data_IF_063142094003
#
_entry.id   IF_063142094003
#
_cell.length_a   1.000
_cell.length_b   1.000
_cell.length_c   1.000
_cell.angle_alpha   90.00
_cell.angle_beta   90.00
_cell.angle_gamma   90.00
#
_symmetry.space_group_name_H-M   'P 1'
#
loop_
_entity.id
_entity.type
_entity.pdbx_description
1 polymer ?
#
# COMPACT_ATOMS: atom_id res chain seq x y z
N UNK A 1 -5.33 -16.52 -29.80
CA UNK A 1 -6.43 -17.01 -28.65
C UNK A 1 -6.83 -18.41 -28.91
N UNK A 2 -6.25 -19.01 -28.17
CA UNK A 2 -6.98 -20.74 -27.89
C UNK A 2 -8.29 -21.09 -27.64
N UNK A 3 -8.26 -19.80 -26.31
CA UNK A 3 -9.43 -19.83 -25.02
C UNK A 3 -11.14 -19.52 -25.87
N UNK A 4 -11.12 -18.76 -26.95
CA UNK A 4 -11.96 -18.10 -27.31
C UNK A 4 -12.85 -19.43 -28.18
N UNK A 5 -12.34 -20.04 -28.81
CA UNK A 5 -12.52 -21.54 -29.06
C UNK A 5 -12.77 -22.90 -28.65
N UNK A 6 -12.17 -22.86 -27.30
CA UNK A 6 -12.86 -23.68 -26.22
C UNK A 6 -14.86 -23.70 -25.99
N UNK A 7 -14.58 -21.89 -25.31
CA UNK A 7 -15.64 -21.07 -25.16
C UNK A 7 -17.02 -21.61 -25.92
N UNK A 8 -16.98 -21.52 -26.87
CA UNK A 8 -17.63 -21.86 -28.26
C UNK A 8 -18.38 -23.04 -28.41
N UNK A 9 -17.42 -23.98 -27.86
CA UNK A 9 -17.41 -25.52 -28.18
C UNK A 9 -18.54 -26.26 -27.19
N UNK A 10 -17.58 -25.38 -25.86
CA UNK A 10 -18.51 -25.72 -24.43
C UNK A 10 -20.13 -25.42 -24.58
N UNK A 11 -20.62 -23.87 -25.12
CA UNK A 11 -21.69 -23.50 -25.55
C UNK A 11 -22.63 -24.32 -26.17
N UNK A 12 -21.94 -25.18 -26.76
CA UNK A 12 -22.67 -25.72 -27.95
C UNK A 12 -23.21 -27.47 -27.28
N UNK A 13 -22.26 -27.62 -26.42
CA UNK A 13 -22.08 -29.04 -26.01
C UNK A 13 -23.43 -29.10 -24.96
N UNK A 14 -23.63 -27.61 -24.53
CA UNK A 14 -24.46 -27.64 -23.13
C UNK A 14 -26.06 -27.32 -23.52
N UNK A 15 -26.15 -27.12 -25.08
CA UNK A 15 -27.65 -26.79 -25.47
C UNK A 15 -28.26 -27.93 -25.65
N UNK A 16 -27.58 -29.35 -25.54
CA UNK A 16 -28.97 -30.70 -25.27
C UNK A 16 -28.82 -30.90 -24.07
N UNK A 17 -27.97 -29.93 -23.39
CA UNK A 17 -28.93 -30.68 -21.63
C UNK A 17 -29.42 -29.72 -20.98
N UNK A 18 -29.78 -28.46 -22.02
CA UNK A 18 -31.14 -27.60 -21.31
C UNK A 18 -32.77 -27.80 -21.94
N UNK A 19 -32.22 -29.13 -22.34
CA UNK A 19 -33.40 -29.16 -23.24
C UNK A 19 -35.21 -29.82 -22.50
N UNK A 20 -35.56 -29.32 -21.23
CA UNK A 20 -36.79 -29.21 -20.86
C UNK A 20 -37.23 -27.77 -21.44
N UNK A 21 -36.83 -27.25 -21.87
CA UNK A 21 -37.18 -25.66 -22.36
C UNK A 21 -37.34 -24.67 -23.47
N UNK A 22 -37.77 -26.28 -24.42
CA UNK A 22 -37.72 -25.74 -25.26
C UNK A 22 -38.75 -25.27 -26.60
N UNK A 23 -40.08 -24.72 -25.04
CA UNK A 23 -41.37 -24.17 -25.83
C UNK A 23 -41.03 -22.66 -26.38
N UNK A 24 -40.12 -21.68 -25.61
CA UNK A 24 -40.10 -20.86 -26.15
C UNK A 24 -38.46 -20.61 -26.61
N UNK A 25 -37.56 -21.32 -26.79
CA UNK A 25 -36.17 -21.25 -27.92
C UNK A 25 -36.49 -21.85 -28.84
N UNK A 26 -36.87 -21.48 -29.97
CA UNK A 26 -36.62 -22.11 -31.43
C UNK A 26 -35.35 -21.54 -31.90
N UNK A 27 -35.40 -23.17 -32.96
CA UNK A 27 -34.13 -22.49 -33.31
C UNK A 27 -33.68 -21.02 -34.08
N UNK A 28 -34.07 -20.11 -34.66
CA UNK A 28 -34.58 -18.96 -34.98
C UNK A 28 -34.00 -17.98 -33.83
N UNK A 29 -35.03 -18.15 -32.66
CA UNK A 29 -34.25 -17.44 -31.37
C UNK A 29 -33.03 -18.30 -30.54
N UNK A 30 -32.71 -19.12 -30.61
CA UNK A 30 -31.53 -19.62 -30.38
C UNK A 30 -30.28 -19.12 -31.32
N UNK A 31 -30.66 -18.69 -32.75
CA UNK A 31 -29.89 -18.22 -33.49
C UNK A 31 -29.25 -16.68 -33.48
N UNK A 32 -30.44 -15.88 -32.76
CA UNK A 32 -30.50 -14.66 -32.38
C UNK A 32 -29.75 -14.38 -31.57
N UNK A 33 -30.22 -15.07 -30.25
CA UNK A 33 -29.35 -15.22 -28.77
C UNK A 33 -27.92 -15.39 -29.36
N UNK A 34 -27.17 -16.53 -29.93
CA UNK A 34 -25.61 -16.39 -30.66
C UNK A 34 -25.26 -15.26 -30.94
N UNK A 35 -26.29 -15.01 -31.69
CA UNK A 35 -25.58 -13.50 -32.52
C UNK A 35 -25.17 -12.54 -31.33
N UNK A 36 -26.44 -12.06 -30.36
CA UNK A 36 -26.18 -11.09 -29.45
C UNK A 36 -24.56 -11.54 -28.69
N UNK A 37 -24.95 -12.77 -28.18
CA UNK A 37 -23.88 -12.99 -27.13
C UNK A 37 -22.24 -12.91 -28.20
N UNK A 38 -22.61 -12.81 -29.24
CA UNK A 38 -21.40 -12.97 -30.01
C UNK A 38 -21.00 -11.07 -30.15
N UNK A 39 -21.95 -10.36 -30.31
CA UNK A 39 -21.92 -9.17 -30.61
C UNK A 39 -21.17 -8.55 -29.18
N UNK A 40 -22.08 -9.06 -27.80
CA UNK A 40 -21.56 -8.79 -26.83
C UNK A 40 -20.29 -9.20 -26.19
N UNK A 41 -19.77 -9.83 -26.47
CA UNK A 41 -18.24 -10.51 -26.64
C UNK A 41 -16.88 -10.25 -27.47
N UNK A 42 -17.34 -9.66 -28.62
CA UNK A 42 -16.82 -8.84 -29.66
C UNK A 42 -16.16 -7.17 -28.96
N UNK A 43 -17.43 -6.81 -28.51
CA UNK A 43 -17.72 -5.03 -28.05
C UNK A 43 -16.64 -5.18 -26.67
N UNK A 44 -16.86 -6.27 -26.10
CA UNK A 44 -16.18 -6.13 -24.90
C UNK A 44 -14.49 -6.58 -25.07
N UNK A 45 -14.04 -7.45 -26.05
CA UNK A 45 -12.73 -6.94 -26.13
C UNK A 45 -12.85 -6.57 -27.20
N UNK A 46 -13.41 -5.58 -27.52
CA UNK A 46 -13.24 -4.16 -28.58
C UNK A 46 -12.48 -3.07 -27.47
N UNK A 47 -13.61 -2.81 -26.60
CA UNK A 47 -13.34 -2.05 -25.78
C UNK A 47 -12.17 -2.46 -24.60
N UNK A 48 -11.63 -3.72 -24.10
CA UNK A 48 -11.00 -3.64 -23.00
C UNK A 48 -9.10 -3.69 -23.92
N UNK A 49 -9.62 -3.77 -25.71
CA UNK A 49 -8.33 -3.55 -26.64
C UNK A 49 -8.04 -1.99 -26.79
N UNK A 50 -8.99 -1.29 -26.77
CA UNK A 50 -9.22 0.58 -26.36
C UNK A 50 -8.65 0.80 -25.36
N UNK A 51 -8.29 -0.06 -24.08
CA UNK A 51 -7.60 0.86 -22.81
C UNK A 51 -6.48 0.07 -22.46
N UNK A 52 -5.64 0.85 -21.59
CA UNK A 52 -4.50 0.18 -20.85
C UNK A 52 -5.16 -0.78 -19.23
N UNK A 53 -5.49 -1.75 -19.40
CA UNK A 53 -5.62 -2.54 -18.38
C UNK A 53 -4.52 -2.83 -17.33
N UNK A 54 -4.94 -2.24 -16.36
CA UNK A 54 -3.22 -3.00 -14.90
C UNK A 54 -4.14 -3.91 -14.09
N UNK A 55 -3.58 -5.53 -14.48
CA UNK A 55 -4.00 -6.07 -13.05
C UNK A 55 -2.89 -6.44 -12.28
N UNK A 56 -3.26 -6.66 -11.12
CA UNK A 56 -2.68 -7.09 -9.46
C UNK A 56 -2.97 -8.21 -9.07
N UNK A 57 -2.02 -9.04 -8.30
CA UNK A 57 -2.76 -10.27 -7.21
C UNK A 57 -3.69 -9.38 -6.48
N UNK A 58 -4.42 -10.35 -5.88
CA UNK A 58 -5.16 -10.31 -4.79
C UNK A 58 -4.74 -9.46 -3.73
N UNK A 59 -3.31 -9.86 -3.42
CA UNK A 59 -2.80 -9.61 -2.00
C UNK A 59 -2.31 -8.13 -2.17
N UNK A 60 -2.74 -7.41 -3.24
CA UNK A 60 -2.33 -5.68 -3.58
C UNK A 60 -3.17 -4.83 -3.53
N UNK A 61 -4.84 -5.68 -3.94
CA UNK A 61 -5.66 -5.21 -3.67
C UNK A 61 -5.98 -4.67 -2.37
N UNK A 62 -5.24 -4.90 -1.23
CA UNK A 62 -5.36 -3.97 -0.21
C UNK A 62 -5.16 -2.69 0.15
N UNK A 63 -3.67 -2.47 -1.24
CA UNK A 63 -3.33 -0.75 -1.00
C UNK A 63 -4.31 0.12 -2.13
N UNK A 64 -5.50 -0.40 -2.30
CA UNK A 64 -6.85 0.29 -3.33
C UNK A 64 -8.01 -0.20 -2.31
N UNK A 65 -8.11 -0.55 -1.19
CA UNK A 65 -9.31 -0.11 -0.64
C UNK A 65 -9.46 0.90 0.24
N UNK A 66 -10.68 1.08 0.33
CA UNK A 66 -11.24 2.41 0.97
C UNK A 66 -10.73 2.64 2.94
N UNK A 67 -9.65 2.06 3.32
CA UNK A 67 -9.43 1.91 4.45
C UNK A 67 -8.24 2.52 4.40
N UNK A 68 -7.75 3.75 5.51
CA UNK A 68 -6.43 4.18 5.84
C UNK A 68 -5.04 2.94 5.90
N UNK A 69 -4.10 3.35 4.84
CA UNK A 69 -3.45 1.97 4.15
C UNK A 69 -2.22 1.93 6.09
N UNK A 70 -2.33 2.82 6.85
CA UNK A 70 -1.59 2.92 7.93
C UNK A 70 -2.33 2.79 9.09
N UNK A 71 -3.31 2.77 9.06
CA UNK A 71 -4.65 3.03 10.18
C UNK A 71 -5.06 3.52 10.34
N UNK A 72 -6.43 3.98 10.78
CA UNK A 72 -7.49 4.98 11.26
C UNK A 72 -6.13 5.80 12.48
N UNK A 73 -6.13 5.47 13.56
CA UNK A 73 -5.49 6.22 14.15
C UNK A 73 -4.08 7.29 13.99
N UNK A 74 -3.09 6.76 12.51
CA UNK A 74 -2.08 7.79 12.15
C UNK A 74 -3.00 8.19 11.33
N UNK A 75 -4.26 7.94 10.38
CA UNK A 75 -4.68 9.26 10.33
C UNK A 75 -5.23 10.50 10.71
N UNK A 76 -6.13 9.89 12.19
CA UNK A 76 -6.29 11.28 13.37
C UNK A 76 -5.09 11.43 13.70
N UNK A 77 -4.40 11.45 13.49
CA UNK A 77 -2.89 11.99 14.16
C UNK A 77 -1.96 12.54 13.17
N UNK A 78 -1.79 12.01 12.40
CA UNK A 78 -1.06 12.43 11.70
C UNK A 78 -1.94 12.99 9.84
N UNK A 79 -3.07 13.60 9.73
CA UNK A 79 -3.41 13.86 8.77
C UNK A 79 -3.01 13.98 7.39
N UNK A 80 -1.84 15.32 7.28
CA UNK A 80 -1.14 15.88 6.83
C UNK A 80 0.15 14.69 5.98
N UNK A 81 -0.05 13.40 6.28
CA UNK A 81 0.44 12.55 5.30
C UNK A 81 -0.32 11.76 4.98
N UNK A 82 -1.30 11.72 5.13
CA UNK A 82 -2.71 10.87 4.71
C UNK A 82 -2.36 10.83 3.22
N UNK A 83 -1.91 11.82 2.53
CA UNK A 83 -1.95 11.57 0.85
C UNK A 83 -0.71 10.63 0.68
N UNK A 84 0.43 10.59 1.16
CA UNK A 84 1.62 9.98 0.69
C UNK A 84 1.48 8.52 1.12
N UNK A 85 1.03 8.24 2.45
CA UNK A 85 0.67 7.32 2.78
C UNK A 85 -0.55 6.67 1.59
N UNK A 86 -1.18 6.98 1.15
CA UNK A 86 -2.41 6.53 0.15
C UNK A 86 -1.57 6.52 -1.54
N UNK A 87 -0.74 7.43 -1.91
CA UNK A 87 -0.36 7.32 -2.70
C UNK A 87 1.19 6.19 -2.80
N UNK A 88 1.78 6.40 -2.02
CA UNK A 88 2.70 5.07 -1.65
C UNK A 88 2.28 3.48 -1.69
N UNK A 89 1.19 3.90 -1.03
CA UNK A 89 0.08 2.10 -1.35
C UNK A 89 0.17 1.82 -2.51
N UNK A 90 -0.88 3.02 -3.44
CA UNK A 90 -1.16 2.62 -4.91
C UNK A 90 -0.04 2.59 -5.85
N UNK A 91 1.41 3.25 -5.67
CA UNK A 91 2.85 3.16 -6.02
C UNK A 91 3.17 1.22 -5.92
N UNK A 92 3.17 0.97 -4.46
CA UNK A 92 3.24 -0.28 -4.16
C UNK A 92 2.48 -1.40 -5.10
N UNK A 93 1.21 -1.20 -5.10
CA UNK A 93 0.43 -2.25 -6.09
C UNK A 93 0.53 -2.30 -7.34
N UNK A 94 0.61 -1.22 -7.92
CA UNK A 94 1.03 -0.75 -9.54
C UNK A 94 2.75 -1.07 -9.59
N UNK A 95 3.56 -1.45 -9.24
CA UNK A 95 5.04 -1.88 -9.04
C UNK A 95 5.48 -1.17 -9.37
N UNK A 96 5.21 0.51 -8.84
CA UNK A 96 6.27 1.59 -8.85
C UNK A 96 7.11 1.69 -7.62
N UNK A 97 8.14 1.04 -7.13
CA UNK A 97 8.79 0.73 -6.37
C UNK A 97 9.39 1.56 -5.76
N UNK A 98 10.24 2.33 -6.59
CA UNK A 98 10.73 3.64 -6.54
C UNK A 98 9.68 4.99 -5.99
N UNK A 99 8.91 5.28 -6.82
CA UNK A 99 7.98 6.17 -6.69
C UNK A 99 7.19 5.70 -4.95
N UNK A 100 6.75 4.62 -4.87
CA UNK A 100 6.50 4.18 -3.39
C UNK A 100 6.96 4.80 -2.37
N UNK A 101 9.03 3.78 -2.19
CA UNK A 101 9.71 4.80 -1.79
C UNK A 101 10.05 6.75 -1.27
N UNK A 102 9.51 6.95 -2.65
CA UNK A 102 9.41 8.58 -2.53
C UNK A 102 8.17 9.29 -1.44
N UNK A 103 7.10 9.14 -1.80
CA UNK A 103 5.80 9.09 -0.83
C UNK A 103 6.66 8.65 0.40
N UNK A 104 6.82 7.54 0.60
CA UNK A 104 7.00 7.34 2.28
C UNK A 104 8.20 8.07 2.88
N UNK A 105 9.13 8.53 1.95
CA UNK A 105 10.08 9.37 2.96
C UNK A 105 9.55 10.88 2.64
N UNK A 106 8.26 11.83 2.43
CA UNK A 106 8.06 12.83 3.21
C UNK A 106 7.07 12.48 4.13
N UNK A 107 6.29 11.20 4.81
CA UNK A 107 5.67 10.56 5.48
C UNK A 107 6.79 10.56 6.80
N UNK A 108 7.92 9.41 6.35
CA UNK A 108 9.21 9.28 7.42
C UNK A 108 9.79 10.92 8.05
N UNK A 109 9.68 11.94 7.04
CA UNK A 109 10.09 13.37 7.97
C UNK A 109 8.99 13.64 8.55
N UNK A 110 7.71 13.35 8.22
CA UNK A 110 7.28 13.82 9.34
C UNK A 110 7.08 13.59 10.58
N UNK A 111 7.57 11.99 10.08
CA UNK A 111 7.25 11.17 11.74
C UNK A 111 8.34 11.24 12.40
N UNK A 112 10.04 11.74 11.50
CA UNK A 112 11.07 12.24 12.86
C UNK A 112 11.00 13.43 13.14
N UNK A 113 10.25 14.17 12.45
CA UNK A 113 9.80 15.57 13.30
C UNK A 113 9.05 15.59 14.44
N UNK A 114 8.11 14.26 14.57
CA UNK A 114 7.25 14.24 15.34
C UNK A 114 7.83 13.64 16.80
N UNK A 115 8.32 12.48 16.35
CA UNK A 115 10.20 11.94 17.49
C UNK A 115 10.18 12.65 18.11
N UNK A 116 11.37 13.67 16.98
CA UNK A 116 12.17 14.58 17.65
C UNK A 116 11.73 15.68 18.83
N UNK A 117 10.67 16.25 18.04
CA UNK A 117 9.49 16.90 19.21
C UNK A 117 9.19 16.43 20.55
N UNK A 118 8.96 15.13 19.96
CA UNK A 118 8.46 14.10 21.67
C UNK A 118 9.90 13.90 22.45
N UNK A 119 10.95 13.91 21.94
CA UNK A 119 12.13 13.27 22.69
C UNK A 119 12.56 14.93 23.36
N UNK A 120 12.28 16.03 23.08
CA UNK A 120 12.68 17.36 22.82
C UNK A 120 14.11 17.56 22.33
N UNK A 121 14.16 17.12 21.07
CA UNK A 121 15.16 17.28 19.90
C UNK A 121 14.55 18.48 19.14
N UNK A 122 15.22 19.70 18.54
CA UNK A 122 15.21 20.49 17.54
C UNK A 122 15.32 19.61 16.35
N UNK A 123 14.10 19.56 15.66
CA UNK A 123 13.86 18.94 14.09
C UNK A 123 15.22 19.47 12.98
N UNK A 124 15.47 19.45 12.14
CA UNK A 124 16.37 19.93 11.63
C UNK A 124 16.49 19.47 9.99
N UNK A 125 17.29 20.08 8.64
CA UNK A 125 16.95 19.52 7.73
C UNK A 125 18.34 17.98 7.18
N UNK A 126 18.95 18.25 8.08
CA UNK A 126 20.23 17.25 8.48
C UNK A 126 19.69 16.14 9.40
N UNK A 127 19.32 14.86 8.44
CA UNK A 127 18.25 13.96 8.85
C UNK A 127 19.37 13.07 9.94
N UNK A 128 20.73 12.76 9.86
CA UNK A 128 21.89 12.23 10.27
C UNK A 128 22.02 13.00 11.61
N UNK A 129 21.74 14.13 11.75
CA UNK A 129 22.11 14.71 13.11
C UNK A 129 20.81 14.92 14.37
N UNK A 130 20.00 14.80 13.09
CA UNK A 130 18.59 14.20 14.26
C UNK A 130 18.18 13.20 14.85
N UNK A 131 18.77 12.35 13.73
CA UNK A 131 18.41 11.02 14.04
C UNK A 131 19.99 10.80 15.59
N UNK A 132 20.90 11.05 15.56
CA UNK A 132 21.92 11.08 16.05
C UNK A 132 21.40 11.51 17.77
N UNK A 133 20.87 13.17 17.46
CA UNK A 133 20.59 13.47 18.31
C UNK A 133 19.03 12.96 19.32
N UNK A 134 18.23 11.96 18.53
CA UNK A 134 16.65 11.57 18.95
C UNK A 134 17.70 10.23 19.48
N UNK A 135 18.74 9.52 19.09
CA UNK A 135 19.14 8.06 19.61
C UNK A 135 19.72 8.46 20.85
N UNK A 136 20.64 9.98 20.89
CA UNK A 136 20.84 10.01 22.50
C UNK A 136 20.00 10.24 23.32
N UNK A 137 18.64 10.81 23.21
CA UNK A 137 17.54 11.31 24.29
C UNK A 137 16.99 10.05 24.66
N UNK A 138 16.84 9.46 23.64
CA UNK A 138 16.11 7.71 23.66
C UNK A 138 16.99 7.07 25.00
N UNK A 139 18.14 7.17 24.78
CA UNK A 139 18.97 6.47 25.77
C UNK A 139 19.42 6.99 27.02
N UNK A 140 18.66 8.13 26.90
CA UNK A 140 18.72 9.03 28.62
C UNK A 140 17.65 8.62 29.19
N UNK A 141 16.68 7.89 28.50
CA UNK A 141 15.00 7.16 29.24
C UNK A 141 15.74 6.09 30.30
N UNK A 142 15.33 5.96 31.23
CA UNK A 142 15.86 4.95 32.39
C UNK A 142 14.39 4.61 33.27
N UNK A 143 13.86 3.09 33.19
CA UNK A 143 12.93 2.77 34.06
C UNK A 143 12.79 3.19 35.55
N UNK A 144 14.26 3.32 36.54
CA UNK A 144 13.99 3.95 37.54
C UNK A 144 13.43 5.86 37.74
N UNK A 145 13.36 6.16 36.52
CA UNK A 145 13.42 7.75 36.66
C UNK A 145 12.00 8.00 35.82
N UNK A 146 11.83 7.32 34.46
CA UNK A 146 11.17 7.44 33.44
C UNK A 146 9.96 6.56 33.75
N UNK A 147 10.07 5.49 34.52
CA UNK A 147 9.09 4.21 34.46
C UNK A 147 9.64 2.71 33.71
N UNK A 148 8.85 1.95 33.81
CA UNK A 148 8.81 0.52 32.67
C UNK A 148 8.11 0.89 31.40
N UNK A 149 7.05 1.92 30.97
CA UNK A 149 6.48 1.87 29.84
C UNK A 149 7.50 2.65 29.21
N UNK A 150 7.71 4.14 29.42
CA UNK A 150 8.47 4.66 28.55
C UNK A 150 9.76 4.37 28.26
N UNK A 151 10.47 3.69 28.97
CA UNK A 151 11.67 2.78 28.18
C UNK A 151 11.21 1.81 27.63
N UNK A 152 10.36 1.12 27.74
CA UNK A 152 10.00 -0.01 26.90
C UNK A 152 9.39 1.06 25.43
N UNK A 153 8.88 1.90 25.47
CA UNK A 153 8.84 2.77 24.33
C UNK A 153 9.46 3.49 23.93
N UNK A 154 10.43 4.28 24.55
CA UNK A 154 11.98 4.56 23.92
C UNK A 154 12.80 3.49 23.50
N UNK A 155 12.90 2.20 23.97
CA UNK A 155 13.57 1.26 23.08
C UNK A 155 13.13 1.16 22.09
N UNK A 156 11.74 0.58 21.79
CA UNK A 156 10.83 0.26 20.39
C UNK A 156 10.81 1.53 19.05
N UNK A 157 10.87 3.03 19.74
CA UNK A 157 11.37 3.74 19.08
C UNK A 157 12.67 3.84 17.95
N UNK A 158 13.68 3.54 19.57
CA UNK A 158 15.09 3.35 18.65
C UNK A 158 15.54 1.96 17.56
N UNK A 159 14.59 1.57 17.72
CA UNK A 159 14.80 -0.05 16.92
C UNK A 159 14.34 1.00 15.32
N UNK A 160 12.76 1.74 15.51
CA UNK A 160 12.85 2.13 13.94
C UNK A 160 13.42 3.09 13.45
N UNK A 161 14.56 3.75 14.19
CA UNK A 161 15.85 5.14 13.82
C UNK A 161 16.63 3.69 13.13
N UNK A 162 16.84 2.56 13.15
CA UNK A 162 18.01 1.79 12.60
C UNK A 162 17.78 1.72 11.30
N UNK A 163 16.41 1.48 11.39
CA UNK A 163 15.63 0.92 9.57
C UNK A 163 15.53 2.28 8.50
N UNK A 164 15.17 3.83 9.62
CA UNK A 164 14.77 4.78 8.89
C UNK A 164 16.38 5.60 8.32
N UNK A 165 17.36 5.06 9.22
CA UNK A 165 18.89 5.72 8.85
C UNK A 165 19.36 4.91 7.57
N UNK A 166 18.90 3.33 7.23
CA UNK A 166 19.16 2.56 6.32
C UNK A 166 18.23 2.93 5.02
N UNK A 167 17.15 3.20 5.19
CA UNK A 167 16.17 3.61 4.07
C UNK A 167 16.86 5.48 3.21
N UNK A 168 17.42 6.16 4.27
CA UNK A 168 17.84 7.25 4.15
C UNK A 168 18.97 7.18 3.37
N UNK A 169 19.65 6.75 3.78
CA UNK A 169 21.18 6.67 3.54
C UNK A 169 21.58 6.10 1.66
N UNK A 170 20.19 4.95 1.71
CA UNK A 170 19.82 4.44 0.19
C UNK A 170 19.00 5.48 -0.55
N UNK A 171 18.28 6.66 0.04
CA UNK A 171 17.31 7.11 -0.73
C UNK A 171 17.41 6.80 -2.03
N UNK A 172 15.83 6.91 -2.88
CA UNK A 172 15.91 7.40 -3.87
C UNK A 172 16.52 8.37 -5.33
N UNK A 173 16.76 9.55 -4.40
CA UNK A 173 17.28 10.45 -5.11
C UNK A 173 18.67 10.50 -5.52
N UNK A 174 19.70 8.98 -4.94
CA UNK A 174 20.58 8.74 -5.66
C UNK A 174 20.11 8.45 -7.15
N UNK A 175 20.58 8.77 -7.91
CA UNK A 175 20.20 9.15 -9.31
C UNK A 175 20.61 7.10 -9.72
N UNK A 176 21.56 6.15 -8.98
CA UNK A 176 21.77 4.84 -9.76
C UNK A 176 21.10 4.10 -8.73
N UNK A 177 20.08 4.58 -8.15
CA UNK A 177 19.67 3.11 -7.17
C UNK A 177 18.09 3.04 -6.98
N UNK A 178 17.87 1.70 -7.96
CA UNK A 178 16.75 0.71 -8.10
C UNK A 178 15.89 0.77 -7.25
N UNK A 179 14.95 0.70 -6.46
CA UNK A 179 13.86 -0.37 -5.53
C UNK A 179 13.41 -1.46 -6.16
N UNK A 180 13.83 -2.20 -5.54
CA UNK A 180 13.17 -3.80 -6.53
C UNK A 180 11.20 -3.50 -5.53
N UNK A 181 10.69 -4.50 -5.79
CA UNK A 181 9.74 -5.56 -5.21
C UNK A 181 9.42 -5.18 -3.67
N UNK A 182 11.11 -6.23 -3.58
CA UNK A 182 11.19 -6.57 -1.60
C UNK A 182 11.49 -5.65 -1.35
N UNK A 183 12.31 -4.85 -1.26
CA UNK A 183 12.70 -3.39 -0.77
C UNK A 183 11.30 -2.12 -0.70
N UNK A 184 11.18 -2.18 -1.12
CA UNK A 184 9.86 -1.21 -1.47
C UNK A 184 8.85 -2.22 -0.38
N UNK A 185 8.73 -3.17 -0.14
CA UNK A 185 8.02 -3.43 0.63
C UNK A 185 8.38 -3.43 1.77
N UNK A 186 9.28 -3.95 2.39
CA UNK A 186 10.39 -3.69 3.45
C UNK A 186 10.15 -2.19 4.09
N UNK A 187 10.06 -1.20 3.37
CA UNK A 187 10.36 0.27 3.90
C UNK A 187 8.93 0.61 3.54
N UNK A 188 7.57 0.22 2.49
CA UNK A 188 6.31 0.89 3.35
C UNK A 188 5.81 -0.31 5.26
N UNK A 189 6.04 -1.38 4.93
CA UNK A 189 5.77 -1.72 6.55
C UNK A 189 6.77 -1.39 7.68
N UNK A 190 8.03 -1.01 7.68
CA UNK A 190 8.24 -0.73 8.70
C UNK A 190 8.10 0.95 8.67
N UNK A 191 8.03 1.64 7.83
CA UNK A 191 6.72 3.47 8.15
C UNK A 191 5.94 3.00 8.30
N UNK A 192 4.85 2.05 8.03
CA UNK A 192 3.89 1.73 8.95
C UNK A 192 3.82 1.32 10.21
N UNK A 193 4.42 0.67 10.46
CA UNK A 193 4.80 0.40 12.14
C UNK A 193 5.33 1.61 12.70
N UNK A 194 6.12 1.86 12.13
CA UNK A 194 6.91 3.39 12.57
C UNK A 194 5.89 4.54 12.67
N UNK A 195 5.08 4.72 11.89
CA UNK A 195 4.15 5.69 11.96
C UNK A 195 3.04 5.81 13.02
N UNK A 196 2.05 4.12 13.61
CA UNK A 196 1.75 3.18 14.48
C UNK A 196 2.08 3.46 15.72
N UNK A 197 3.48 3.23 15.91
CA UNK A 197 4.21 3.54 17.36
C UNK A 197 4.48 5.23 17.86
N UNK A 198 4.49 5.76 16.65
CA UNK A 198 4.18 7.58 17.12
C UNK A 198 2.99 7.54 17.64
N UNK A 199 1.52 7.37 16.62
CA UNK A 199 0.59 7.58 16.60
C UNK A 199 -0.25 7.27 17.92
N UNK A 200 -0.14 5.76 18.69
CA UNK A 200 0.02 5.18 20.02
C UNK A 200 0.13 6.29 20.88
N UNK A 201 1.28 6.44 20.91
CA UNK A 201 2.02 7.67 22.24
C UNK A 201 1.23 9.29 21.80
N UNK A 202 1.02 9.64 20.58
CA UNK A 202 0.62 10.91 21.03
C UNK A 202 -0.98 10.71 21.16
N UNK A 203 -1.32 9.70 20.96
CA UNK A 203 -3.10 10.35 21.13
C UNK A 203 -3.04 9.85 22.31
N UNK A 204 -2.56 8.92 23.51
CA UNK A 204 -3.10 8.83 24.53
C UNK A 204 -2.11 10.23 25.10
N UNK A 205 -1.49 11.15 24.57
CA UNK A 205 -1.23 12.42 25.12
C UNK A 205 -1.82 13.88 24.73
N UNK A 206 -3.13 13.65 24.17
CA UNK A 206 -4.40 14.81 23.79
C UNK A 206 -5.17 14.02 24.64
N UNK A 207 -5.37 13.21 25.62
CA UNK A 207 -6.65 12.58 26.22
C UNK A 207 -6.28 13.24 28.17
#
# INVERSE_FOLDING_TARGET
MPVAQTGLVRLTENLEKVAPFHAALTPDRLSVTIKEIAIVISSFQDEMEARLLFTFPRSSARYFSDGPPFGAEVEDVFPNVNYDVVEAGKCLALGRWTATVIHLMRVLEAGLEALARQVGVTPGENWNSVLNAIESKLREVRRKTDGPEQEQWAAEAGVHLRFIRNAWRNHAMHPLERYDSERASQIFEHTRSFMQHLASKLANTRN
#
